data_IF_877047523721
#
_entry.id   IF_877047523721
#
_cell.length_a   1.000
_cell.length_b   1.000
_cell.length_c   1.000
_cell.angle_alpha   90.00
_cell.angle_beta   90.00
_cell.angle_gamma   90.00
#
_symmetry.space_group_name_H-M   'P 1'
#
loop_
_entity.id
_entity.type
_entity.pdbx_description
1 polymer ?
#
# COMPACT_ATOMS: atom_id res chain seq x y z
N UNK A 1 7.57 16.12 18.23
CA UNK A 1 6.31 17.20 17.95
C UNK A 1 7.13 18.62 18.63
N UNK A 2 7.31 18.13 19.75
CA UNK A 2 7.75 19.84 20.39
C UNK A 2 8.78 20.84 19.87
N UNK A 3 9.98 20.49 18.82
CA UNK A 3 10.40 20.86 18.19
C UNK A 3 9.80 21.61 16.98
N UNK A 4 8.57 20.88 16.31
CA UNK A 4 7.97 21.70 15.30
C UNK A 4 7.64 23.18 15.84
N UNK A 5 7.09 24.03 16.28
CA UNK A 5 6.79 25.09 17.28
C UNK A 5 8.18 25.58 17.71
N UNK A 6 9.00 25.20 17.36
CA UNK A 6 10.17 26.57 17.89
C UNK A 6 11.28 26.59 16.53
N UNK A 7 11.96 27.50 16.32
CA UNK A 7 13.59 27.87 15.90
C UNK A 7 14.51 27.37 16.00
N UNK A 8 15.02 25.71 15.53
CA UNK A 8 15.89 25.15 15.64
C UNK A 8 16.93 24.51 14.91
N UNK A 9 18.26 25.05 14.86
CA UNK A 9 19.28 25.14 13.54
C UNK A 9 20.51 24.43 14.75
N UNK A 10 20.04 23.24 15.94
CA UNK A 10 21.21 22.79 16.31
C UNK A 10 22.23 23.28 17.38
N UNK A 11 22.29 24.67 16.37
CA UNK A 11 23.86 25.18 17.33
C UNK A 11 23.18 25.77 17.99
N UNK A 12 21.82 26.93 17.95
CA UNK A 12 21.41 27.73 19.07
C UNK A 12 20.17 27.01 20.33
N UNK A 13 19.96 27.83 21.36
CA UNK A 13 18.34 26.97 22.07
C UNK A 13 17.58 27.23 21.48
N UNK A 14 16.97 26.42 21.00
CA UNK A 14 15.43 26.35 20.56
C UNK A 14 14.34 27.68 21.01
N UNK A 15 13.78 28.99 20.02
CA UNK A 15 13.24 29.71 20.52
C UNK A 15 12.24 29.50 19.79
N UNK A 16 11.03 30.00 20.53
CA UNK A 16 9.33 29.48 20.23
C UNK A 16 8.69 30.33 19.33
N UNK A 17 8.77 29.58 18.07
CA UNK A 17 8.44 30.13 17.15
C UNK A 17 6.60 30.24 16.37
N UNK A 18 5.57 29.25 17.15
CA UNK A 18 4.64 29.48 17.48
C UNK A 18 3.75 28.13 16.17
N UNK A 19 2.79 28.72 15.24
CA UNK A 19 2.31 27.89 14.13
C UNK A 19 3.55 28.18 12.69
N UNK A 20 4.53 29.44 13.01
CA UNK A 20 5.40 29.90 11.67
C UNK A 20 5.94 29.23 10.94
N UNK A 21 6.58 27.98 11.30
CA UNK A 21 7.10 26.82 10.43
C UNK A 21 5.90 26.10 9.55
N UNK A 22 4.77 25.87 10.53
CA UNK A 22 3.51 25.78 9.28
C UNK A 22 2.87 26.18 8.45
N UNK A 23 2.86 27.30 8.38
CA UNK A 23 2.47 28.77 7.79
C UNK A 23 3.39 28.51 7.00
N UNK A 24 4.59 28.62 6.65
CA UNK A 24 5.83 28.92 5.99
C UNK A 24 5.88 27.34 4.87
N UNK A 25 5.28 26.24 5.88
CA UNK A 25 5.39 25.41 4.86
C UNK A 25 4.01 24.84 4.30
N UNK A 26 2.94 25.45 4.23
CA UNK A 26 1.79 25.51 3.45
C UNK A 26 1.64 26.45 2.50
N UNK A 27 2.18 27.76 2.98
CA UNK A 27 2.54 28.67 1.76
C UNK A 27 3.64 29.09 1.03
N UNK A 28 4.59 28.88 1.59
CA UNK A 28 5.96 29.31 1.07
C UNK A 28 6.53 28.57 0.37
N UNK A 29 6.16 27.10 0.66
CA UNK A 29 7.37 26.11 0.26
C UNK A 29 6.57 25.48 -0.96
N UNK A 30 6.77 25.85 -1.73
CA UNK A 30 6.24 25.31 -3.67
C UNK A 30 6.95 23.76 -3.88
N UNK A 31 7.76 23.18 -3.20
CA UNK A 31 8.13 21.73 -3.38
C UNK A 31 6.77 20.87 -2.33
N UNK A 32 6.71 21.45 -1.42
CA UNK A 32 5.84 20.68 -0.40
C UNK A 32 4.50 20.65 -1.48
N UNK A 33 3.90 21.99 -1.44
CA UNK A 33 2.72 22.15 -1.94
C UNK A 33 2.24 21.54 -3.50
N UNK A 34 3.60 21.35 -4.39
CA UNK A 34 3.46 21.14 -5.86
C UNK A 34 3.64 19.86 -6.32
N UNK A 35 4.48 19.10 -5.14
CA UNK A 35 4.74 17.52 -5.40
C UNK A 35 4.46 17.18 -4.37
N UNK A 36 5.24 17.12 -2.73
CA UNK A 36 4.62 16.53 -1.82
C UNK A 36 3.74 16.36 -1.72
N UNK A 37 2.83 16.98 -1.21
CA UNK A 37 1.23 16.89 -0.78
C UNK A 37 0.51 16.16 -2.15
N UNK A 38 0.56 16.32 -3.16
CA UNK A 38 -0.37 15.86 -4.33
C UNK A 38 -0.21 14.35 -4.11
N UNK A 39 1.12 14.15 -4.43
CA UNK A 39 1.80 12.99 -4.25
C UNK A 39 1.62 11.68 -3.21
N UNK A 40 1.90 12.61 -1.83
CA UNK A 40 1.15 11.77 -1.01
C UNK A 40 -0.12 11.25 -0.44
N UNK A 41 -0.78 12.34 -1.17
CA UNK A 41 -2.22 12.22 -1.01
C UNK A 41 -2.96 11.26 -2.20
N UNK A 42 -2.43 11.17 -2.99
CA UNK A 42 -3.13 9.99 -3.94
C UNK A 42 -2.14 8.83 -4.11
N UNK A 43 -0.79 9.13 -3.24
CA UNK A 43 -0.55 7.62 -2.96
C UNK A 43 -1.19 7.13 -1.65
N UNK A 44 -1.67 7.60 -0.76
CA UNK A 44 -2.47 7.51 0.43
C UNK A 44 -3.63 7.20 -0.12
N UNK A 45 -4.25 7.87 -0.96
CA UNK A 45 -5.49 6.93 -1.52
C UNK A 45 -5.38 5.88 -2.22
N UNK A 46 -5.07 5.68 -3.52
CA UNK A 46 -4.58 4.26 -3.75
C UNK A 46 -4.24 3.42 -2.84
N UNK A 47 -3.19 3.15 -1.81
CA UNK A 47 -2.80 2.43 -1.43
C UNK A 47 -3.56 1.90 -0.20
N UNK A 48 -3.91 2.91 0.18
CA UNK A 48 -5.21 3.06 1.69
C UNK A 48 -6.69 2.24 0.86
N UNK A 49 -7.18 2.64 -0.12
CA UNK A 49 -8.69 2.03 -0.49
C UNK A 49 -7.85 1.01 -1.73
N UNK A 50 -7.19 1.00 -2.04
CA UNK A 50 -6.90 0.17 -3.25
C UNK A 50 -6.31 -1.33 -2.62
N UNK A 51 -5.34 -1.00 -1.31
CA UNK A 51 -5.19 -2.31 -0.49
C UNK A 51 -6.43 -2.84 0.41
N UNK A 52 -7.17 -2.22 1.04
CA UNK A 52 -8.36 -2.25 1.54
C UNK A 52 -9.53 -3.58 0.36
N UNK A 53 -9.66 -2.72 -0.49
CA UNK A 53 -10.34 -3.69 -1.10
C UNK A 53 -9.69 -5.25 -1.86
N UNK A 54 -8.52 -4.84 -1.64
CA UNK A 54 -7.33 -5.82 -2.74
C UNK A 54 -7.54 -6.66 -1.42
N UNK A 55 -7.58 -6.87 0.00
CA UNK A 55 -7.53 -7.44 1.36
C UNK A 55 -9.13 -8.34 1.30
N UNK A 56 -9.87 -7.11 0.75
CA UNK A 56 -10.96 -7.54 0.82
C UNK A 56 -12.02 -8.68 -0.06
N UNK A 57 -11.60 -8.38 -1.38
CA UNK A 57 -11.43 -9.36 -2.62
C UNK A 57 -10.63 -10.72 -2.56
N UNK A 58 -8.91 -10.74 -2.18
CA UNK A 58 -8.53 -11.91 -1.80
C UNK A 58 -9.07 -12.51 -0.78
N UNK A 59 -9.05 -12.16 0.71
CA UNK A 59 -9.81 -12.87 1.68
C UNK A 59 -11.48 -13.57 0.89
N UNK A 60 -12.33 -12.73 0.12
CA UNK A 60 -13.36 -13.41 0.14
C UNK A 60 -13.23 -14.47 -1.10
N UNK A 61 -12.13 -14.44 -2.06
CA UNK A 61 -11.43 -15.54 -2.71
C UNK A 61 -10.92 -16.83 -2.23
N UNK A 62 -10.52 -16.28 -1.47
CA UNK A 62 -9.50 -17.81 -0.18
C UNK A 62 -10.86 -18.63 0.45
N UNK A 63 -11.81 -17.30 0.61
CA UNK A 63 -13.24 -17.95 1.60
C UNK A 63 -13.53 -19.24 1.08
N UNK A 64 -14.08 -19.22 -0.74
CA UNK A 64 -14.37 -19.97 -1.21
C UNK A 64 -13.50 -21.30 -1.77
N UNK A 65 -12.33 -20.87 -0.92
CA UNK A 65 -11.55 -22.74 -1.45
C UNK A 65 -11.34 -23.19 -0.24
N UNK A 66 -11.00 -24.37 -0.53
CA UNK A 66 -11.06 -25.53 0.68
C UNK A 66 -9.83 -25.01 1.34
N UNK A 67 -9.72 -25.84 3.24
CA UNK A 67 -9.13 -25.32 3.93
C UNK A 67 -7.80 -25.54 3.66
N UNK A 68 -6.95 -26.23 3.04
CA UNK A 68 -5.45 -26.63 2.72
C UNK A 68 -5.15 -25.39 2.14
N UNK A 69 -5.86 -25.41 0.78
CA UNK A 69 -5.47 -24.23 -0.32
C UNK A 69 -5.68 -22.52 0.25
N UNK A 70 -6.67 -22.79 1.16
CA UNK A 70 -6.84 -21.45 1.92
C UNK A 70 -5.59 -20.84 2.78
N UNK A 71 -5.56 -21.50 3.67
CA UNK A 71 -4.41 -21.88 4.65
C UNK A 71 -2.82 -20.96 4.13
N UNK A 72 -2.77 -22.24 2.85
CA UNK A 72 -1.50 -21.87 1.80
C UNK A 72 -1.26 -20.66 1.69
N UNK A 73 -2.48 -20.22 0.80
CA UNK A 73 -2.56 -18.61 0.16
C UNK A 73 -2.37 -18.21 0.64
N UNK A 74 -3.12 -17.74 2.23
CA UNK A 74 -3.71 -16.57 3.18
C UNK A 74 -2.00 -16.72 3.88
N UNK A 75 -1.22 -17.50 4.16
CA UNK A 75 0.36 -16.93 4.66
C UNK A 75 1.01 -16.95 3.36
N UNK A 76 0.75 -17.37 2.24
CA UNK A 76 1.85 -16.83 0.99
C UNK A 76 1.25 -15.25 1.09
N UNK A 77 0.12 -14.61 1.15
CA UNK A 77 -0.08 -13.29 0.67
C UNK A 77 -0.23 -12.28 1.90
N UNK A 78 0.13 -13.09 3.47
CA UNK A 78 0.59 -12.51 4.60
C UNK A 78 1.41 -12.51 4.88
N UNK A 79 2.57 -13.40 4.44
CA UNK A 79 4.31 -12.92 4.55
C UNK A 79 4.95 -11.85 4.22
N UNK A 80 4.33 -11.30 3.27
CA UNK A 80 5.11 -9.67 2.59
C UNK A 80 5.23 -8.83 3.79
N UNK A 81 3.99 -8.74 4.64
CA UNK A 81 3.49 -7.70 5.62
C UNK A 81 4.85 -7.72 6.83
N UNK A 82 5.02 -9.53 7.00
CA UNK A 82 5.57 -9.84 7.87
C UNK A 82 7.07 -9.29 7.72
N UNK A 83 7.64 -9.56 6.81
CA UNK A 83 9.22 -8.86 5.90
C UNK A 83 9.32 -8.10 6.47
N UNK A 84 10.61 -7.78 7.26
CA UNK A 84 10.90 -6.14 7.67
C UNK A 84 11.57 -5.67 6.52
N UNK A 85 11.65 -4.40 6.54
CA UNK A 85 11.62 -3.52 5.87
C UNK A 85 13.19 -3.60 5.10
N UNK A 86 13.88 -3.22 5.46
CA UNK A 86 15.15 -3.84 4.74
C UNK A 86 15.23 -4.81 4.03
N UNK A 87 14.33 -5.86 4.16
CA UNK A 87 14.87 -7.30 3.37
C UNK A 87 13.36 -7.07 1.96
N UNK A 88 12.28 -6.31 2.26
CA UNK A 88 12.05 -5.72 1.31
C UNK A 88 12.72 -4.80 0.15
N UNK A 89 12.96 -3.70 0.69
CA UNK A 89 13.91 -3.16 -0.06
C UNK A 89 14.90 -3.21 -0.67
N UNK A 90 15.55 -4.69 -0.28
CA UNK A 90 16.76 -5.51 -1.04
C UNK A 90 16.09 -6.12 -2.05
N UNK A 91 15.01 -6.88 -1.93
CA UNK A 91 14.02 -7.61 -2.77
C UNK A 91 13.83 -6.70 -4.08
N UNK A 92 13.43 -5.82 -3.78
CA UNK A 92 12.81 -5.02 -4.54
C UNK A 92 13.79 -3.80 -5.44
N UNK A 93 14.56 -3.53 -5.16
CA UNK A 93 15.74 -2.59 -5.28
C UNK A 93 16.20 -3.59 -6.89
N UNK A 94 16.62 -4.91 -6.00
CA UNK A 94 17.17 -6.47 -6.95
C UNK A 94 16.60 -6.40 -8.03
N UNK A 95 15.20 -6.71 -8.20
CA UNK A 95 14.09 -6.78 -9.10
C UNK A 95 13.89 -5.66 -10.20
N UNK A 96 14.25 -4.41 -9.73
CA UNK A 96 13.67 -3.02 -10.44
C UNK A 96 15.29 -2.43 -10.33
N UNK A 97 16.37 -3.12 -10.25
CA UNK A 97 17.59 -2.33 -11.10
C UNK A 97 17.50 -1.94 -11.89
N UNK A 98 17.86 -0.34 -12.64
CA UNK A 98 18.58 0.22 -13.42
C UNK A 98 19.27 -0.04 -14.30
N UNK A 99 20.31 -1.19 -14.21
CA UNK A 99 21.07 -2.04 -14.82
C UNK A 99 20.81 -2.90 -15.91
N UNK A 100 21.38 -3.94 -16.41
CA UNK A 100 21.14 -5.13 -17.21
C UNK A 100 21.25 -6.30 -16.43
N UNK A 101 21.49 -6.35 -14.98
CA UNK A 101 21.62 -6.68 -13.87
C UNK A 101 20.08 -7.00 -13.16
N UNK A 102 19.43 -6.01 -13.10
CA UNK A 102 18.22 -6.10 -12.67
C UNK A 102 17.14 -6.87 -13.27
N UNK A 103 16.66 -7.99 -12.45
CA UNK A 103 15.46 -8.67 -12.93
C UNK A 103 14.54 -8.63 -14.26
N UNK A 104 14.22 -7.51 -13.58
CA UNK A 104 12.94 -7.09 -14.51
C UNK A 104 13.39 -6.70 -15.88
N UNK A 105 14.94 -5.88 -16.31
CA UNK A 105 15.62 -5.70 -17.39
C UNK A 105 15.90 -6.60 -17.89
N UNK A 106 16.57 -7.67 -17.27
CA UNK A 106 16.80 -8.78 -17.88
C UNK A 106 15.71 -9.80 -18.53
N UNK A 107 14.62 -9.46 -18.04
CA UNK A 107 13.34 -10.74 -18.71
C UNK A 107 13.00 -9.79 -19.56
N UNK A 108 12.64 -8.83 -19.21
CA UNK A 108 12.29 -7.70 -20.67
C UNK A 108 12.91 -7.78 -21.86
N UNK A 109 14.49 -7.61 -21.78
CA UNK A 109 15.02 -7.41 -22.33
C UNK A 109 15.41 -9.16 -23.28
N UNK A 110 15.14 -10.02 -22.48
CA UNK A 110 15.31 -11.52 -23.35
C UNK A 110 13.96 -11.80 -23.80
N UNK A 111 12.51 -11.48 -23.52
CA UNK A 111 11.68 -11.65 -24.55
C UNK A 111 11.83 -10.76 -25.53
N UNK A 112 12.79 -10.01 -25.96
CA UNK A 112 12.92 -8.80 -26.75
C UNK A 112 11.43 -7.55 -26.85
N UNK A 113 11.45 -7.18 -25.83
CA UNK A 113 10.36 -6.02 -25.25
C UNK A 113 10.48 -5.11 -24.64
N UNK A 114 11.99 -4.44 -24.56
CA UNK A 114 12.68 -3.67 -24.66
C UNK A 114 14.14 -3.56 -25.42
N UNK A 115 14.86 -2.64 -25.71
CA UNK A 115 16.12 -2.72 -26.17
C UNK A 115 17.12 -2.44 -24.95
N UNK A 116 17.04 -1.50 -24.45
CA UNK A 116 17.59 -1.20 -23.70
C UNK A 116 17.35 -0.66 -22.16
N UNK A 117 18.23 -1.06 -20.95
CA UNK A 117 17.84 -1.46 -19.41
C UNK A 117 16.94 0.10 -19.19
N UNK A 118 15.30 -0.20 -18.71
CA UNK A 118 14.89 0.84 -17.82
C UNK A 118 15.65 1.12 -16.71
N UNK A 119 15.41 2.50 -16.21
CA UNK A 119 15.86 3.34 -15.10
C UNK A 119 14.67 3.09 -14.02
N UNK A 120 13.93 1.95 -13.01
CA UNK A 120 12.66 2.13 -12.90
C UNK A 120 12.62 2.66 -11.74
N UNK A 121 13.85 2.85 -10.86
CA UNK A 121 13.79 3.36 -9.45
C UNK A 121 14.09 5.16 -9.57
N UNK A 122 14.59 5.76 -10.93
CA UNK A 122 14.84 7.25 -10.91
C UNK A 122 14.34 7.82 -11.69
N UNK A 123 13.03 7.10 -12.82
CA UNK A 123 12.37 7.36 -13.39
C UNK A 123 11.17 8.03 -13.16
N UNK A 124 10.93 9.60 -13.05
CA UNK A 124 9.65 9.83 -12.53
C UNK A 124 8.06 9.27 -13.09
N UNK A 125 8.24 8.29 -13.99
CA UNK A 125 7.03 8.20 -14.71
C UNK A 125 7.12 6.47 -14.20
N UNK A 126 7.93 6.02 -13.52
CA UNK A 126 8.00 4.47 -13.23
C UNK A 126 7.90 4.06 -11.90
N UNK A 127 8.54 5.34 -10.89
CA UNK A 127 9.05 5.03 -9.32
C UNK A 127 7.53 4.85 -8.49
N UNK A 128 6.69 6.09 -8.73
CA UNK A 128 4.92 6.26 -8.10
C UNK A 128 4.83 5.02 -8.46
N UNK A 129 4.47 4.66 -9.91
CA UNK A 129 3.69 3.31 -9.93
C UNK A 129 4.49 1.94 -9.61
N UNK A 130 5.96 1.61 -9.43
CA UNK A 130 6.43 0.52 -8.40
C UNK A 130 6.34 0.78 -7.05
N UNK A 131 6.21 1.91 -6.41
CA UNK A 131 6.02 2.24 -5.35
C UNK A 131 4.88 1.50 -4.40
N UNK A 132 3.66 2.17 -5.55
CA UNK A 132 2.39 1.82 -5.49
C UNK A 132 2.25 0.18 -5.25
N UNK A 133 2.76 -0.27 -6.45
CA UNK A 133 2.37 -2.17 -6.47
C UNK A 133 3.25 -2.83 -5.43
N UNK A 134 4.54 -2.19 -5.03
CA UNK A 134 4.60 -2.76 -3.50
C UNK A 134 4.27 -2.16 -2.32
N UNK A 135 3.74 -1.40 -2.23
CA UNK A 135 2.60 -1.43 -0.81
C UNK A 135 1.58 -1.78 -1.32
N UNK A 136 0.40 -1.92 -1.78
CA UNK A 136 -0.12 -2.92 -2.32
C UNK A 136 0.15 -4.21 -1.96
N UNK A 137 1.29 -5.11 -2.51
CA UNK A 137 1.83 -6.10 -2.31
C UNK A 137 1.97 -5.99 -0.93
N UNK A 138 2.45 -5.66 0.14
CA UNK A 138 2.79 -5.44 1.39
C UNK A 138 1.77 -5.02 2.37
N UNK A 139 0.48 -4.78 1.95
CA UNK A 139 -0.83 -4.05 2.38
C UNK A 139 -1.35 -5.28 2.95
N UNK A 140 -1.41 -6.47 2.29
CA UNK A 140 -2.04 -7.67 3.13
C UNK A 140 -1.51 -8.28 4.50
N UNK A 141 -2.11 -7.63 5.31
CA UNK A 141 -1.61 -7.73 6.95
C UNK A 141 -2.81 -8.15 7.56
N UNK A 142 -2.66 -7.62 8.96
CA UNK A 142 -3.69 -8.24 9.84
C UNK A 142 -5.03 -7.54 9.67
N UNK A 143 -5.46 -6.54 8.77
CA UNK A 143 -6.71 -6.11 8.36
C UNK A 143 -7.33 -7.55 7.30
N UNK A 144 -6.07 -8.08 6.17
CA UNK A 144 -6.74 -8.91 5.40
C UNK A 144 -7.40 -10.33 6.33
N UNK A 145 -6.44 -10.48 7.46
CA UNK A 145 -6.62 -11.51 8.18
C UNK A 145 -8.23 -11.43 8.66
N UNK A 146 -8.14 -10.38 9.35
CA UNK A 146 -9.84 -10.05 10.39
C UNK A 146 -10.62 -10.26 9.10
N UNK A 147 -10.48 -9.99 7.78
CA UNK A 147 -11.81 -9.81 7.06
C UNK A 147 -11.70 -11.12 6.89
N UNK A 148 -10.77 -12.19 6.25
CA UNK A 148 -10.97 -13.56 5.99
C UNK A 148 -11.55 -14.22 6.94
N UNK A 149 -11.19 -14.04 8.58
CA UNK A 149 -12.03 -14.57 9.07
C UNK A 149 -13.72 -14.14 9.54
N UNK A 150 -13.62 -12.75 9.37
CA UNK A 150 -14.56 -12.28 9.56
C UNK A 150 -15.81 -12.90 7.80
N UNK A 151 -15.10 -13.40 7.12
CA UNK A 151 -16.03 -13.66 6.15
C UNK A 151 -16.51 -15.65 6.40
N UNK A 152 -15.17 -16.41 6.94
CA UNK A 152 -15.46 -17.61 7.49
C UNK A 152 -16.29 -18.00 8.75
N UNK A 153 -16.41 -17.09 9.62
CA UNK A 153 -17.84 -16.75 10.51
C UNK A 153 -18.91 -16.60 10.58
N UNK A 154 -19.45 -16.39 8.97
CA UNK A 154 -20.77 -16.08 8.62
C UNK A 154 -21.52 -17.66 8.44
N UNK A 155 -22.45 -17.46 9.26
CA UNK A 155 -23.74 -18.82 9.26
C UNK A 155 -23.68 -18.92 7.69
N UNK A 156 -23.71 -20.57 7.29
CA UNK A 156 -23.85 -20.41 6.01
C UNK A 156 -25.35 -21.01 5.56
N UNK A 157 -26.34 -21.11 6.81
CA UNK A 157 -28.00 -20.70 6.88
C UNK A 157 -28.19 -19.34 6.06
N UNK A 158 -27.43 -18.46 6.41
CA UNK A 158 -27.65 -17.04 5.73
C UNK A 158 -27.59 -16.70 4.12
N UNK A 159 -26.61 -18.00 3.93
CA UNK A 159 -26.45 -17.77 2.43
C UNK A 159 -27.35 -18.94 1.81
N UNK A 160 -27.68 -19.54 2.27
CA UNK A 160 -29.20 -20.54 2.20
C UNK A 160 -30.20 -20.07 1.82
N UNK A 161 -30.53 -19.92 3.54
CA UNK A 161 -31.72 -18.61 3.09
C UNK A 161 -31.94 -17.31 1.86
N UNK A 162 -30.61 -16.73 1.94
CA UNK A 162 -30.19 -15.99 0.91
C UNK A 162 -31.44 -16.21 -0.70
N UNK A 163 -30.36 -17.30 -0.90
CA UNK A 163 -30.75 -18.05 -2.71
C UNK A 163 -31.98 -18.12 -2.51
N UNK A 164 -33.00 -18.62 -1.40
CA UNK A 164 -34.27 -19.09 -1.35
C UNK A 164 -34.98 -18.04 -1.64
N UNK A 165 -34.78 -16.50 -1.00
CA UNK A 165 -34.91 -15.42 -0.98
C UNK A 165 -34.90 -14.62 -2.85
N UNK A 166 -34.11 -15.28 -3.60
CA UNK A 166 -33.94 -14.86 -4.71
C UNK A 166 -32.68 -14.03 -4.98
N UNK A 167 -31.67 -13.95 -4.41
CA UNK A 167 -30.24 -13.94 -5.06
C UNK A 167 -29.57 -14.76 -5.65
N UNK A 168 -29.11 -13.89 -6.64
CA UNK A 168 -29.00 -14.53 -8.80
C UNK A 168 -27.62 -15.15 -8.38
N UNK A 169 -26.80 -13.94 -7.80
CA UNK A 169 -25.43 -13.68 -8.64
C UNK A 169 -24.40 -13.57 -7.13
N UNK A 170 -23.06 -13.57 -7.29
CA UNK A 170 -21.81 -13.37 -6.07
C UNK A 170 -21.97 -11.76 -6.14
N UNK A 171 -22.03 -10.88 -6.79
CA UNK A 171 -21.91 -9.49 -6.43
C UNK A 171 -23.50 -9.18 -5.36
N UNK A 172 -24.45 -9.76 -5.74
CA UNK A 172 -25.70 -10.22 -4.74
C UNK A 172 -25.36 -10.25 -3.22
N UNK A 173 -24.68 -11.81 -3.11
CA UNK A 173 -24.24 -12.29 -1.96
C UNK A 173 -22.96 -11.15 -1.23
N UNK A 174 -22.41 -10.85 -2.15
CA UNK A 174 -21.57 -10.02 -1.66
C UNK A 174 -22.42 -9.30 -0.72
N UNK A 175 -23.00 -7.72 -1.53
CA UNK A 175 -23.42 -6.85 -0.87
C UNK A 175 -24.65 -6.63 0.12
N UNK A 176 -25.44 -8.17 0.07
CA UNK A 176 -26.42 -7.96 1.00
C UNK A 176 -26.04 -8.92 2.10
N UNK A 177 -25.30 -9.94 1.76
CA UNK A 177 -24.68 -10.91 3.24
C UNK A 177 -23.55 -10.26 3.57
N UNK A 178 -22.57 -11.24 3.02
CA UNK A 178 -21.17 -11.13 3.48
C UNK A 178 -20.90 -9.36 3.99
N UNK A 179 -21.02 -8.58 3.19
CA UNK A 179 -20.66 -6.96 3.58
C UNK A 179 -21.27 -6.70 5.21
N UNK A 180 -22.95 -6.79 4.76
CA UNK A 180 -23.45 -5.91 6.72
C UNK A 180 -23.11 -7.56 7.53
N UNK A 181 -22.43 -8.86 7.50
CA UNK A 181 -22.62 -9.49 8.56
C UNK A 181 -20.96 -9.47 9.22
N UNK A 182 -19.96 -8.96 8.12
CA UNK A 182 -19.01 -8.56 8.76
C UNK A 182 -18.61 -7.30 8.98
N UNK A 183 -19.26 -6.13 9.03
CA UNK A 183 -19.37 -4.82 9.38
C UNK A 183 -17.93 -4.39 10.14
N UNK A 184 -17.77 -5.12 11.42
CA UNK A 184 -17.23 -5.10 12.80
C UNK A 184 -15.37 -5.52 11.92
N UNK A 185 -15.55 -6.39 11.07
CA UNK A 185 -14.10 -6.68 10.60
C UNK A 185 -13.86 -5.69 9.65
N UNK A 186 -14.52 -5.39 8.59
CA UNK A 186 -14.45 -4.65 7.43
C UNK A 186 -14.51 -3.11 8.52
N UNK A 187 -14.43 -2.73 9.41
CA UNK A 187 -14.55 -1.26 9.70
C UNK A 187 -12.81 -1.51 11.01
N UNK A 188 -12.63 -2.55 11.31
CA UNK A 188 -11.00 -3.08 11.62
C UNK A 188 -10.55 -2.52 10.43
N UNK A 189 -10.55 -3.55 9.15
CA UNK A 189 -9.70 -3.67 8.03
C UNK A 189 -9.23 -2.33 7.57
N UNK A 190 -10.52 -1.56 7.82
CA UNK A 190 -10.17 0.17 7.14
C UNK A 190 -10.08 0.50 7.56
N UNK A 191 -9.48 1.40 9.45
CA UNK A 191 -8.81 1.40 10.40
C UNK A 191 -7.18 1.38 9.90
N UNK A 192 -7.42 0.08 9.48
CA UNK A 192 -5.56 -0.53 9.47
C UNK A 192 -5.04 -0.55 8.54
N UNK A 193 -6.17 -0.21 7.49
CA UNK A 193 -5.47 0.21 5.79
C UNK A 193 -5.13 1.76 6.03
N UNK A 194 -6.30 2.39 6.56
CA UNK A 194 -5.67 4.12 7.22
C UNK A 194 -4.32 3.96 7.85
N UNK A 195 -3.96 3.44 8.52
CA UNK A 195 -2.83 3.52 9.44
C UNK A 195 -1.56 2.88 8.71
N UNK A 196 -1.91 1.91 8.07
CA UNK A 196 -0.70 1.28 7.32
C UNK A 196 -0.34 2.48 5.93
N UNK A 197 -1.90 2.69 4.89
CA UNK A 197 -0.84 3.52 3.87
C UNK A 197 -0.14 5.10 4.46
N UNK A 198 -0.54 5.68 5.56
CA UNK A 198 0.47 6.79 6.12
C UNK A 198 1.52 6.02 6.35
N UNK A 199 2.11 4.94 6.82
CA UNK A 199 3.20 4.46 7.97
C UNK A 199 3.75 3.94 6.38
N UNK A 200 3.47 3.22 5.09
CA UNK A 200 4.28 3.05 3.80
C UNK A 200 5.00 4.06 3.02
N UNK A 201 4.86 5.51 3.64
CA UNK A 201 5.79 6.71 3.08
C UNK A 201 7.60 6.48 3.12
N UNK A 202 7.89 5.31 4.14
CA UNK A 202 9.63 4.29 4.33
C UNK A 202 9.43 4.34 3.15
N UNK A 203 8.87 3.73 2.51
CA UNK A 203 8.70 2.35 0.87
C UNK A 203 9.48 3.35 0.01
N UNK A 204 9.24 4.31 -0.65
CA UNK A 204 9.53 5.15 -1.35
C UNK A 204 11.08 6.25 -0.85
N UNK A 205 11.32 6.54 0.45
CA UNK A 205 12.82 6.29 0.71
C UNK A 205 13.69 5.23 0.73
N UNK A 206 13.10 4.06 1.08
CA UNK A 206 14.24 2.77 0.77
C UNK A 206 14.10 2.71 -0.91
N UNK A 207 13.23 2.60 -1.42
CA UNK A 207 13.31 2.54 -2.99
C UNK A 207 14.46 3.67 -3.74
N UNK A 208 14.15 4.69 -3.74
CA UNK A 208 15.13 5.88 -4.15
C UNK A 208 16.22 5.69 -3.44
N UNK A 209 16.65 5.30 -1.70
CA UNK A 209 18.01 5.61 -1.50
C UNK A 209 17.63 7.30 -0.82
N UNK A 210 18.74 7.63 -0.09
CA UNK A 210 19.14 8.63 0.93
C UNK A 210 19.26 9.88 -0.11
N UNK A 211 19.09 9.45 -1.17
CA UNK A 211 18.91 10.80 -2.05
C UNK A 211 18.15 11.07 -3.43
N UNK A 212 16.53 10.78 -3.45
CA UNK A 212 15.85 11.08 -4.08
C UNK A 212 15.92 12.24 -4.74
N UNK A 213 17.29 12.88 -5.61
CA UNK A 213 16.56 13.78 -6.37
C UNK A 213 15.72 13.50 -7.57
N UNK A 214 15.14 13.82 -7.16
CA UNK A 214 13.78 13.85 -8.36
C UNK A 214 14.06 15.28 -9.18
N UNK A 215 14.42 15.08 -10.31
CA UNK A 215 15.20 16.15 -11.35
C UNK A 215 13.96 16.89 -11.64
N UNK A 216 13.98 17.86 -10.72
CA UNK A 216 12.69 18.75 -10.76
C UNK A 216 13.30 20.04 -12.02
N UNK A 217 13.97 19.50 -13.36
CA UNK A 217 14.56 20.62 -13.95
C UNK A 217 13.47 20.57 -15.49
N UNK A 218 12.44 19.46 -15.33
CA UNK A 218 11.40 19.43 -16.26
C UNK A 218 10.41 20.32 -16.49
#
# INVERSE_FOLDING_TARGET
>A
MGLSFTYFDVINAPKFAGLHNYITLLTGDEVFMKYVLPNTVLYAIVVGIGGYILSFLMAWLLAQGTPRIRTVYALAMYTPSMVGQVLITVIWKTIFSGDQTGLANAYLQKFGIIDQPIQWLISSDYFMPIMIFVSLWSSMGIGFLSMLSGILNIDQELYEAAYVDGIKNRAQEIIYITVPSMKPQMLFGAVMAIVNAFNMGWIGVALAGANPTPDYSG
#
